data_IF_239632854663
#
_entry.id   IF_239632854663
#
_cell.length_a   1.000
_cell.length_b   1.000
_cell.length_c   1.000
_cell.angle_alpha   90.00
_cell.angle_beta   90.00
_cell.angle_gamma   90.00
#
_symmetry.space_group_name_H-M   'P 1'
#
loop_
_entity.id
_entity.type
_entity.pdbx_description
1 polymer ?
#
# COMPACT_ATOMS: atom_id res chain seq x y z
N UNK A 1 30.42 6.08 14.65
CA UNK A 1 29.31 5.68 13.86
C UNK A 1 28.04 5.65 14.88
N UNK A 2 26.61 5.69 14.41
CA UNK A 2 25.75 6.16 15.13
C UNK A 2 25.46 4.52 15.60
N UNK A 3 24.83 4.32 16.57
CA UNK A 3 24.61 3.24 17.38
C UNK A 3 23.84 2.16 16.66
N UNK A 4 23.85 0.98 16.29
CA UNK A 4 23.49 0.06 15.90
C UNK A 4 21.97 -0.09 16.66
N UNK A 5 20.71 0.02 15.81
CA UNK A 5 19.61 -0.05 17.07
C UNK A 5 18.72 -1.28 16.65
N UNK A 6 18.17 -1.84 17.85
CA UNK A 6 17.56 -3.27 17.60
C UNK A 6 16.03 -2.70 17.52
N UNK A 7 15.12 -3.04 16.21
CA UNK A 7 13.68 -2.26 15.95
C UNK A 7 12.82 -3.68 15.93
N UNK A 8 11.97 -4.00 16.24
CA UNK A 8 11.26 -4.86 16.20
C UNK A 8 9.74 -4.02 15.64
N UNK A 9 9.80 -4.48 14.50
CA UNK A 9 8.38 -4.67 13.81
C UNK A 9 7.63 -5.81 13.79
N UNK A 10 6.06 -4.89 14.38
CA UNK A 10 4.88 -6.08 14.53
C UNK A 10 3.59 -5.49 13.93
N UNK A 11 3.37 -6.66 13.10
CA UNK A 11 2.85 -6.66 11.91
C UNK A 11 1.79 -7.83 12.55
N UNK A 12 0.47 -7.73 11.76
CA UNK A 12 -0.41 -8.64 11.92
C UNK A 12 -0.44 -10.00 11.35
N UNK A 13 0.04 -10.19 9.77
CA UNK A 13 0.60 -11.27 8.88
C UNK A 13 1.56 -10.30 8.06
N UNK A 14 2.24 -11.63 7.29
CA UNK A 14 3.03 -11.51 6.68
C UNK A 14 3.31 -12.71 5.94
N UNK A 15 2.45 -12.91 5.06
CA UNK A 15 2.55 -13.88 3.95
C UNK A 15 2.57 -13.82 2.45
N UNK A 16 3.11 -14.42 1.67
CA UNK A 16 3.66 -14.28 0.56
C UNK A 16 1.95 -14.67 -0.57
N UNK A 17 1.14 -15.61 -0.28
CA UNK A 17 -0.18 -15.87 -0.69
C UNK A 17 -0.78 -14.58 -0.49
N UNK A 18 -0.96 -13.64 0.29
CA UNK A 18 -1.58 -12.69 0.35
C UNK A 18 -1.05 -11.21 0.72
N UNK A 19 0.29 -10.81 -0.71
CA UNK A 19 0.88 -9.92 -0.55
C UNK A 19 0.12 -8.74 -0.82
N UNK A 20 0.21 -7.37 -0.31
CA UNK A 20 -0.19 -6.00 -0.39
C UNK A 20 0.80 -4.70 -0.15
N UNK A 21 0.24 -3.66 -0.05
CA UNK A 21 0.95 -2.41 0.24
C UNK A 21 1.72 -2.78 1.71
N UNK A 22 1.39 -3.30 2.79
CA UNK A 22 1.53 -3.15 4.43
C UNK A 22 3.23 -4.20 3.83
N UNK A 23 2.94 -5.38 3.22
CA UNK A 23 4.03 -6.32 2.90
C UNK A 23 5.53 -5.70 2.40
N UNK A 24 4.81 -5.05 1.45
CA UNK A 24 6.00 -4.25 0.45
C UNK A 24 6.58 -3.15 1.76
N UNK A 25 6.09 -2.61 2.01
CA UNK A 25 6.60 -1.33 2.91
C UNK A 25 7.23 -1.95 3.97
N UNK A 26 6.55 -3.03 4.59
CA UNK A 26 7.60 -3.63 5.86
C UNK A 26 8.42 -4.18 4.96
N UNK A 27 9.06 -5.24 4.13
CA UNK A 27 9.87 -5.83 3.85
C UNK A 27 11.27 -4.77 3.43
N UNK A 28 10.81 -3.36 2.28
CA UNK A 28 11.81 -2.71 1.86
C UNK A 28 11.90 -1.71 3.01
N UNK A 29 11.47 -1.48 3.91
CA UNK A 29 11.89 -0.52 5.32
C UNK A 29 13.18 -1.48 6.38
N UNK A 30 12.58 -2.76 6.35
CA UNK A 30 13.46 -3.97 7.20
C UNK A 30 14.79 -4.03 6.25
N UNK A 31 14.93 -4.16 5.08
CA UNK A 31 16.18 -3.97 4.11
C UNK A 31 16.60 -3.15 4.09
N UNK A 32 15.92 -1.85 4.03
CA UNK A 32 16.95 -0.71 4.35
C UNK A 32 17.30 0.12 5.62
N UNK A 33 16.37 -0.59 6.46
CA UNK A 33 17.53 -0.66 7.62
C UNK A 33 18.42 -1.22 8.22
N UNK A 34 18.68 -2.89 7.58
CA UNK A 34 19.76 -3.51 7.51
C UNK A 34 20.90 -2.89 6.91
N UNK A 35 20.69 -2.72 5.96
CA UNK A 35 21.87 -1.94 5.17
C UNK A 35 22.34 -0.49 5.67
N UNK A 36 21.37 0.33 6.49
CA UNK A 36 22.23 1.24 7.27
C UNK A 36 23.12 0.92 8.81
N UNK A 37 23.10 -0.55 8.34
CA UNK A 37 23.39 -1.27 10.08
C UNK A 37 22.74 -1.88 11.18
N UNK A 38 21.42 -1.49 11.08
CA UNK A 38 20.53 -1.70 12.49
C UNK A 38 19.99 -3.10 12.50
N UNK A 39 19.73 -3.81 13.39
CA UNK A 39 19.11 -4.93 13.50
C UNK A 39 17.60 -4.98 13.32
N UNK A 40 16.67 -4.82 12.33
CA UNK A 40 15.53 -4.79 12.44
C UNK A 40 14.81 -5.81 12.42
N UNK A 41 13.93 -6.85 12.90
CA UNK A 41 12.82 -7.86 12.66
C UNK A 41 11.61 -8.16 12.83
N UNK A 42 10.93 -8.79 12.20
CA UNK A 42 9.13 -8.71 11.89
C UNK A 42 9.12 -9.48 12.46
N UNK A 43 8.39 -9.59 13.53
CA UNK A 43 7.37 -10.23 14.10
C UNK A 43 5.46 -9.96 14.03
N UNK A 44 5.44 -11.55 13.73
CA UNK A 44 3.69 -11.50 13.14
C UNK A 44 3.20 -12.66 13.47
N UNK A 45 1.73 -12.60 13.52
CA UNK A 45 0.90 -13.98 14.03
C UNK A 45 1.11 -14.76 12.55
N UNK A 46 0.96 -15.98 12.86
CA UNK A 46 1.13 -17.03 12.21
C UNK A 46 0.29 -17.15 11.11
N UNK A 47 -0.72 -15.90 10.76
CA UNK A 47 -1.95 -15.89 10.06
C UNK A 47 -1.57 -16.08 8.49
N UNK A 48 -2.41 -17.33 7.66
CA UNK A 48 -2.18 -17.44 6.59
C UNK A 48 -1.07 -17.38 5.81
N UNK A 49 0.09 -18.31 6.77
CA UNK A 49 1.18 -19.20 6.90
C UNK A 49 1.09 -20.65 6.21
N UNK A 50 2.01 -20.40 5.10
CA UNK A 50 1.94 -21.93 4.28
C UNK A 50 2.15 -23.24 5.85
N UNK A 51 1.80 -24.53 5.98
CA UNK A 51 2.04 -25.33 6.64
C UNK A 51 3.72 -25.51 6.71
N UNK A 52 4.74 -25.39 6.01
CA UNK A 52 5.85 -25.54 5.98
C UNK A 52 6.53 -24.13 6.03
N UNK A 53 5.85 -23.28 6.61
CA UNK A 53 6.72 -22.09 6.91
C UNK A 53 7.32 -22.26 7.98
N UNK A 54 8.71 -21.43 7.50
CA UNK A 54 9.43 -21.73 8.82
C UNK A 54 10.36 -19.89 8.74
N UNK A 55 10.38 -20.02 10.08
CA UNK A 55 10.89 -18.60 10.80
C UNK A 55 12.27 -18.90 10.11
N UNK A 56 12.71 -17.41 9.90
CA UNK A 56 13.91 -16.85 9.60
C UNK A 56 14.43 -15.85 10.77
N UNK A 57 15.88 -15.52 10.78
CA UNK A 57 16.55 -14.17 11.80
C UNK A 57 15.58 -13.00 11.72
N UNK A 58 15.15 -12.50 10.49
CA UNK A 58 14.34 -11.37 9.91
C UNK A 58 12.76 -11.85 10.25
N UNK A 59 11.88 -12.67 10.55
CA UNK A 59 10.87 -12.71 10.26
C UNK A 59 10.47 -14.42 11.07
N UNK A 60 9.38 -13.80 12.35
CA UNK A 60 9.31 -14.95 13.16
C UNK A 60 7.71 -15.13 13.09
N UNK A 61 7.47 -16.19 13.14
CA UNK A 61 5.85 -15.81 13.32
C UNK A 61 5.04 -16.95 14.57
N UNK A 62 4.28 -15.94 15.24
CA UNK A 62 3.68 -16.69 16.26
C UNK A 62 2.60 -17.21 16.42
N UNK A 63 2.27 -18.07 17.30
CA UNK A 63 0.21 -18.53 17.35
C UNK A 63 -0.64 -17.47 17.63
N UNK A 64 -1.57 -17.40 17.22
CA UNK A 64 -2.38 -16.17 17.93
C UNK A 64 -4.11 -17.26 17.82
N UNK A 65 -5.02 -16.68 18.47
CA UNK A 65 -6.21 -16.83 18.61
C UNK A 65 -7.18 -15.43 18.35
N UNK A 66 -8.60 -15.71 18.07
CA UNK A 66 -9.29 -14.69 18.30
C UNK A 66 -9.99 -14.92 19.56
N UNK A 67 -10.58 -14.23 20.30
CA UNK A 67 -11.01 -14.16 21.38
C UNK A 67 -12.93 -14.12 21.87
N UNK A 68 -13.37 -15.28 20.92
CA UNK A 68 -14.60 -15.17 20.52
C UNK A 68 -15.00 -16.63 20.50
N UNK A 69 -15.91 -16.97 21.29
CA UNK A 69 -16.35 -18.21 21.15
C UNK A 69 -18.01 -18.38 20.39
N UNK A 70 -18.12 -19.42 19.68
CA UNK A 70 -17.49 -20.34 18.85
C UNK A 70 -16.69 -19.66 17.99
N UNK A 71 -14.91 -19.91 17.29
CA UNK A 71 -14.59 -19.97 16.44
C UNK A 71 -14.43 -20.65 15.40
N UNK A 72 -15.51 -21.27 14.78
CA UNK A 72 -14.49 -22.41 13.35
C UNK A 72 -14.31 -21.32 12.48
N UNK A 73 -13.11 -22.56 11.91
CA UNK A 73 -11.86 -21.97 11.26
C UNK A 73 -12.54 -21.48 9.83
N UNK A 74 -13.21 -21.88 9.59
CA UNK A 74 -14.07 -20.73 8.06
C UNK A 74 -14.17 -19.28 8.86
N UNK A 75 -14.68 -18.96 9.50
CA UNK A 75 -14.67 -17.31 9.80
C UNK A 75 -13.46 -17.04 10.68
N UNK A 76 -12.41 -17.80 11.16
CA UNK A 76 -11.35 -17.52 11.51
C UNK A 76 -10.61 -17.09 10.51
N UNK A 77 -10.57 -17.99 9.42
CA UNK A 77 -9.90 -17.11 7.85
C UNK A 77 -10.48 -16.29 7.16
N UNK A 78 -11.70 -16.37 7.24
CA UNK A 78 -11.68 -14.50 6.71
C UNK A 78 -12.01 -13.65 7.54
N UNK A 79 -11.70 -13.55 9.09
CA UNK A 79 -10.46 -12.73 9.71
C UNK A 79 -8.96 -12.10 9.48
N UNK A 80 -8.71 -13.34 9.48
CA UNK A 80 -7.23 -13.68 9.10
C UNK A 80 -6.81 -12.81 7.51
N UNK A 81 -7.64 -12.95 6.72
CA UNK A 81 -8.14 -12.24 5.41
C UNK A 81 -8.71 -10.76 5.17
N UNK A 82 -9.47 -10.25 5.77
CA UNK A 82 -10.25 -9.31 5.94
C UNK A 82 -9.96 -8.07 7.38
N UNK A 83 -8.95 -8.64 8.16
CA UNK A 83 -8.68 -7.54 9.13
C UNK A 83 -8.78 -7.72 10.74
N UNK A 84 -9.02 -9.64 11.08
CA UNK A 84 -9.20 -9.53 12.46
C UNK A 84 -8.20 -8.76 13.70
N UNK A 85 -8.49 -8.46 14.63
CA UNK A 85 -7.81 -8.00 16.07
C UNK A 85 -8.02 -9.36 17.15
N UNK A 86 -6.52 -9.97 16.80
CA UNK A 86 -6.02 -11.63 17.41
C UNK A 86 -5.54 -11.13 18.42
N UNK A 87 -5.52 -11.83 19.75
CA UNK A 87 -3.98 -11.92 20.59
C UNK A 87 -3.15 -12.84 20.14
N UNK A 88 -1.56 -12.86 20.53
CA UNK A 88 -0.55 -13.45 20.36
C UNK A 88 0.55 -13.11 21.54
N UNK A 89 0.14 -13.99 22.62
CA UNK A 89 1.15 -13.78 23.94
C UNK A 89 2.56 -14.09 23.48
N UNK A 90 2.75 -14.82 22.85
CA UNK A 90 4.16 -15.61 22.28
C UNK A 90 5.22 -14.65 21.20
N UNK A 91 4.71 -13.95 20.39
CA UNK A 91 5.32 -12.61 19.68
C UNK A 91 5.43 -11.49 21.00
N UNK A 92 4.73 -11.43 22.11
CA UNK A 92 4.86 -10.05 22.60
C UNK A 92 5.84 -10.68 23.89
N UNK A 93 6.15 -12.12 24.06
CA UNK A 93 7.51 -12.61 24.77
C UNK A 93 8.34 -12.55 23.88
N UNK A 94 8.54 -12.81 22.81
CA UNK A 94 9.51 -12.76 21.92
C UNK A 94 9.99 -11.23 21.24
N UNK A 95 9.06 -10.15 21.79
CA UNK A 95 9.61 -9.10 21.59
C UNK A 95 10.46 -8.47 22.56
N UNK A 96 10.15 -8.76 23.84
CA UNK A 96 10.32 -8.48 25.38
C UNK A 96 11.94 -8.89 25.43
N UNK A 97 11.83 -10.51 25.14
CA UNK A 97 13.18 -11.42 24.93
C UNK A 97 14.63 -10.32 24.00
N UNK A 98 13.31 -10.43 22.75
CA UNK A 98 14.73 -9.82 21.44
C UNK A 98 15.49 -7.92 22.43
N UNK A 99 14.34 -7.73 23.25
CA UNK A 99 14.90 -6.20 23.89
C UNK A 99 15.43 -5.12 23.05
N UNK A 100 14.41 -4.87 22.09
CA UNK A 100 14.47 -3.42 20.87
C UNK A 100 14.82 -2.50 21.57
N UNK A 101 15.30 -1.49 20.75
CA UNK A 101 15.73 -0.15 20.99
C UNK A 101 14.22 0.67 20.28
N UNK A 102 13.42 0.20 19.74
CA UNK A 102 12.46 0.93 19.09
C UNK A 102 11.05 -0.20 19.02
N UNK A 103 9.99 0.09 19.00
CA UNK A 103 8.70 -1.00 18.51
C UNK A 103 8.12 0.09 17.65
N UNK A 104 7.89 -0.33 16.57
CA UNK A 104 7.54 -0.09 15.18
C UNK A 104 6.03 -1.29 14.97
N UNK A 105 4.98 -0.34 14.58
CA UNK A 105 3.50 -0.89 14.92
C UNK A 105 2.73 -1.00 13.82
N UNK A 106 2.53 -2.09 12.93
CA UNK A 106 2.04 -2.11 11.93
C UNK A 106 0.69 -2.39 11.58
N UNK A 107 0.14 -2.94 12.64
CA UNK A 107 -1.37 -3.45 13.27
C UNK A 107 -2.13 -2.64 14.13
N UNK A 108 -3.14 -2.96 13.82
CA UNK A 108 -4.72 -2.23 14.41
C UNK A 108 -5.28 -2.93 16.03
N UNK A 109 -6.03 -3.00 16.80
CA UNK A 109 -6.74 -3.64 17.86
C UNK A 109 -5.80 -4.33 18.27
N UNK A 110 -5.44 -4.67 19.46
CA UNK A 110 -5.25 -5.49 20.42
C UNK A 110 -3.75 -5.93 20.07
N UNK A 111 -3.10 -6.15 18.99
CA UNK A 111 -2.03 -6.11 18.91
C UNK A 111 -1.10 -4.90 19.02
N UNK A 112 -1.62 -3.66 18.87
CA UNK A 112 -1.35 -2.62 18.62
C UNK A 112 -1.21 -1.97 20.27
N UNK A 113 -2.37 -2.32 20.67
CA UNK A 113 -2.55 -2.23 22.63
C UNK A 113 -1.47 -2.54 23.40
N UNK A 114 -1.65 -4.04 22.86
CA UNK A 114 0.04 -4.63 23.62
C UNK A 114 0.94 -4.37 23.49
N UNK A 115 0.96 -4.10 22.25
CA UNK A 115 3.02 -3.18 21.32
C UNK A 115 2.69 -2.23 22.54
N UNK A 116 1.62 -0.93 22.68
CA UNK A 116 2.13 -0.16 23.22
C UNK A 116 2.39 -0.28 24.84
N UNK A 117 1.72 -1.07 25.25
CA UNK A 117 1.92 -1.37 26.76
C UNK A 117 3.39 -2.05 26.97
N UNK A 118 3.67 -2.83 25.99
CA UNK A 118 4.96 -3.55 26.03
C UNK A 118 6.35 -2.60 25.72
N UNK A 119 6.07 -1.80 24.94
CA UNK A 119 7.02 -0.50 24.53
C UNK A 119 7.03 0.39 26.23
N UNK A 120 5.70 0.96 26.64
CA UNK A 120 5.66 1.40 28.35
C UNK A 120 6.28 0.63 28.87
N UNK A 121 6.68 -0.57 29.27
CA UNK A 121 7.22 -1.65 30.13
C UNK A 121 8.60 -1.69 29.76
N UNK A 122 9.34 -1.57 28.66
CA UNK A 122 10.25 -1.47 28.15
C UNK A 122 11.68 -0.42 28.05
N UNK A 123 10.48 0.61 28.47
CA UNK A 123 10.86 2.27 28.18
C UNK A 123 11.48 2.43 27.19
N UNK A 124 10.58 2.18 26.13
CA UNK A 124 11.51 2.27 24.40
C UNK A 124 10.49 2.89 23.72
N UNK A 125 10.69 3.94 22.70
CA UNK A 125 10.12 4.62 22.01
C UNK A 125 9.10 3.76 20.96
N UNK A 126 7.70 3.80 20.83
CA UNK A 126 6.55 3.19 20.09
C UNK A 126 6.55 4.43 19.00
N UNK A 127 6.68 3.92 17.78
CA UNK A 127 5.82 4.33 16.35
C UNK A 127 4.81 3.27 15.70
N UNK A 128 4.03 3.86 14.88
CA UNK A 128 2.81 3.31 14.68
C UNK A 128 2.86 4.05 13.28
N UNK A 129 2.60 2.87 11.86
CA UNK A 129 2.51 3.14 10.69
C UNK A 129 0.71 2.82 10.46
N UNK A 130 0.34 3.98 9.81
CA UNK A 130 -1.11 3.64 9.33
C UNK A 130 -0.66 3.49 7.68
N UNK A 131 -0.94 2.84 7.02
CA UNK A 131 -0.95 2.10 5.92
C UNK A 131 -2.20 2.57 4.77
N UNK A 132 -3.31 3.46 5.35
CA UNK A 132 -4.42 3.63 4.74
C UNK A 132 -5.64 3.44 5.11
N UNK A 133 -6.42 3.95 5.33
CA UNK A 133 -7.80 3.35 5.70
C UNK A 133 -8.25 3.49 7.38
N UNK A 134 -7.30 3.89 8.03
CA UNK A 134 -7.63 3.65 9.39
C UNK A 134 -8.42 4.33 10.10
N UNK A 135 -8.75 5.77 8.39
CA UNK A 135 -9.65 6.69 9.07
C UNK A 135 -11.22 6.71 7.91
N UNK A 136 -10.79 5.57 6.70
CA UNK A 136 -11.20 6.27 5.82
C UNK A 136 -12.53 4.86 5.28
N UNK A 137 -12.30 3.57 6.58
CA UNK A 137 -13.35 2.35 5.90
C UNK A 137 -14.53 2.54 5.74
N UNK A 138 -15.45 2.44 4.78
CA UNK A 138 -16.86 2.40 4.46
C UNK A 138 -17.13 2.09 5.40
N UNK A 139 -18.60 2.55 6.28
CA UNK A 139 -18.84 1.43 7.05
C UNK A 139 -19.75 0.06 7.02
N UNK A 140 -20.63 0.05 5.59
CA UNK A 140 -20.71 -1.01 4.73
C UNK A 140 -18.66 -2.49 4.62
N UNK A 141 -18.10 -1.65 4.22
CA UNK A 141 -16.76 -2.19 4.58
C UNK A 141 -16.84 -3.18 5.73
N UNK A 142 -16.92 -2.03 6.71
CA UNK A 142 -16.85 -2.35 7.96
C UNK A 142 -17.48 -3.28 8.69
N UNK A 143 -18.70 -3.64 8.49
CA UNK A 143 -19.94 -4.42 8.97
C UNK A 143 -19.71 -5.57 8.06
N UNK A 144 -18.99 -5.66 6.80
CA UNK A 144 -18.96 -6.70 6.33
C UNK A 144 -17.27 -7.73 7.14
N UNK A 145 -16.30 -6.88 7.45
CA UNK A 145 -15.50 -7.11 8.20
C UNK A 145 -15.40 -8.10 9.55
N UNK A 146 -16.49 -7.46 10.33
CA UNK A 146 -17.43 -8.20 11.22
C UNK A 146 -18.16 -8.94 11.38
N UNK A 147 -19.05 -8.92 10.20
CA UNK A 147 -19.57 -9.99 10.16
C UNK A 147 -18.96 -11.65 10.47
N UNK A 148 -18.14 -12.26 10.17
CA UNK A 148 -17.55 -13.21 10.99
C UNK A 148 -18.02 -13.13 12.71
N UNK A 149 -18.19 -12.14 13.09
CA UNK A 149 -18.11 -11.92 14.61
C UNK A 149 -19.36 -12.26 14.99
N UNK A 150 -20.66 -11.67 13.89
CA UNK A 150 -21.99 -11.86 14.31
C UNK A 150 -22.32 -13.07 14.87
N UNK A 151 -23.25 -12.97 16.43
CA UNK A 151 -23.73 -13.77 17.33
C UNK A 151 -22.79 -14.69 17.98
N UNK A 152 -21.42 -14.48 18.43
CA UNK A 152 -20.35 -14.80 18.72
C UNK A 152 -20.29 -13.93 20.14
N UNK A 153 -19.99 -14.86 21.19
CA UNK A 153 -19.62 -14.55 22.25
C UNK A 153 -18.34 -13.93 22.51
N UNK A 154 -18.41 -12.55 22.63
CA UNK A 154 -17.04 -11.69 22.23
C UNK A 154 -16.46 -11.72 24.31
N UNK A 155 -15.58 -13.13 24.80
CA UNK A 155 -14.58 -12.92 26.10
C UNK A 155 -13.44 -11.84 25.99
N UNK A 156 -13.18 -11.96 24.96
CA UNK A 156 -11.98 -10.76 24.29
C UNK A 156 -11.86 -9.46 25.14
N UNK A 157 -13.46 -8.98 25.22
CA UNK A 157 -14.04 -7.77 25.63
C UNK A 157 -13.52 -7.79 27.39
N UNK A 158 -13.48 -8.42 28.22
CA UNK A 158 -13.15 -9.23 29.60
C UNK A 158 -12.00 -8.99 29.65
N UNK A 159 -11.20 -9.79 28.68
CA UNK A 159 -9.36 -9.95 29.07
C UNK A 159 -9.02 -8.63 28.44
N UNK A 160 -9.34 -8.02 27.59
CA UNK A 160 -9.26 -6.57 27.14
C UNK A 160 -9.01 -5.58 28.44
N UNK A 161 -9.91 -5.68 29.06
CA UNK A 161 -10.33 -4.97 30.63
C UNK A 161 -9.65 -5.27 31.70
N UNK A 162 -9.22 -6.92 31.68
CA UNK A 162 -8.29 -7.32 32.60
C UNK A 162 -6.91 -6.58 32.62
N UNK A 163 -6.38 -6.79 30.88
CA UNK A 163 -5.44 -6.75 30.72
C UNK A 163 -5.32 -4.94 30.50
N UNK A 164 -6.24 -3.94 30.71
CA UNK A 164 -5.86 -2.80 30.60
C UNK A 164 -5.57 -2.51 29.13
N UNK A 165 -6.45 -2.87 28.16
CA UNK A 165 -6.01 -3.02 27.15
C UNK A 165 -7.23 -1.90 26.15
N UNK A 166 -8.41 -1.57 26.58
CA UNK A 166 -8.87 -0.73 26.50
C UNK A 166 -8.50 0.24 25.89
N UNK A 167 -8.17 0.80 24.88
CA UNK A 167 -7.88 2.55 25.15
C UNK A 167 -6.98 2.52 23.44
N UNK A 168 -7.58 3.70 22.82
CA UNK A 168 -6.96 4.36 21.47
C UNK A 168 -5.36 4.19 21.69
N UNK A 169 -4.80 2.84 20.41
CA UNK A 169 -3.30 2.97 20.45
C UNK A 169 -2.61 3.84 19.76
N UNK A 170 -3.49 4.76 18.76
CA UNK A 170 -3.18 6.13 18.74
C UNK A 170 -2.66 7.42 19.16
N UNK A 171 -3.47 7.40 20.29
CA UNK A 171 -3.81 8.59 21.16
C UNK A 171 -2.59 7.90 22.48
N UNK A 172 -1.88 6.66 22.11
CA UNK A 172 -0.66 6.70 23.32
C UNK A 172 0.55 6.18 22.86
N UNK A 173 1.07 6.03 21.45
CA UNK A 173 2.18 5.77 20.92
C UNK A 173 2.93 7.26 20.54
N UNK A 174 4.04 7.21 20.80
CA UNK A 174 4.98 8.01 20.81
C UNK A 174 5.00 9.03 19.49
N UNK A 175 4.76 8.52 18.60
CA UNK A 175 4.90 9.10 17.33
C UNK A 175 3.77 8.19 16.13
N UNK A 176 3.31 8.74 15.38
CA UNK A 176 2.34 8.44 13.93
C UNK A 176 2.92 8.37 12.88
N UNK A 177 2.69 7.95 11.97
CA UNK A 177 3.45 8.02 10.76
C UNK A 177 1.97 7.56 9.33
N UNK A 178 1.73 8.45 9.34
CA UNK A 178 0.48 8.45 7.79
C UNK A 178 1.36 8.78 6.46
N UNK A 179 0.21 8.04 5.46
CA UNK A 179 1.23 8.08 4.15
C UNK A 179 0.50 9.04 3.25
N UNK A 180 -0.37 10.15 3.71
CA UNK A 180 -1.05 11.22 2.50
C UNK A 180 -1.57 12.21 3.55
N UNK A 181 -0.88 13.46 3.23
CA UNK A 181 -1.54 14.69 3.72
C UNK A 181 -3.05 14.68 4.02
N UNK A 182 -3.94 14.57 3.45
CA UNK A 182 -5.41 14.38 4.03
C UNK A 182 -5.31 13.70 5.32
N UNK A 183 -4.74 12.49 5.39
CA UNK A 183 -4.57 11.33 6.55
C UNK A 183 -3.99 12.33 7.51
N UNK A 184 -2.83 12.51 7.51
CA UNK A 184 -2.14 13.86 8.00
C UNK A 184 -3.34 15.02 8.70
N UNK A 185 -3.65 15.45 8.22
CA UNK A 185 -4.64 16.79 8.46
C UNK A 185 -5.93 16.26 9.47
N UNK A 186 -6.35 15.30 9.46
CA UNK A 186 -7.59 14.38 9.73
C UNK A 186 -7.22 13.55 11.18
N UNK A 187 -5.52 13.17 11.20
CA UNK A 187 -5.13 12.70 12.45
C UNK A 187 -4.46 14.10 13.77
N UNK A 188 -4.51 15.07 13.09
CA UNK A 188 -3.99 16.46 13.96
C UNK A 188 -5.28 16.93 14.54
N UNK A 189 -6.19 16.64 13.63
CA UNK A 189 -7.86 17.05 14.42
C UNK A 189 -8.19 15.89 15.05
N UNK A 190 -7.93 15.10 14.80
CA UNK A 190 -8.66 14.10 15.28
C UNK A 190 -7.92 13.84 17.18
N UNK A 191 -6.67 13.90 17.04
CA UNK A 191 -5.62 13.60 17.69
C UNK A 191 -4.79 14.99 18.57
N UNK A 192 -5.31 16.50 18.76
CA UNK A 192 -4.82 17.64 19.02
C UNK A 192 -3.21 17.06 19.52
N UNK A 193 -1.88 17.95 19.66
CA UNK A 193 -0.83 17.05 20.55
C UNK A 193 -0.34 16.39 20.28
N UNK A 194 -0.81 15.48 19.23
CA UNK A 194 0.02 14.09 19.09
C UNK A 194 1.15 14.25 18.08
N UNK A 195 2.21 13.66 18.30
CA UNK A 195 3.32 13.33 17.26
C UNK A 195 3.35 12.91 16.13
N UNK A 196 2.84 13.56 14.71
CA UNK A 196 2.32 12.81 13.79
C UNK A 196 2.81 13.59 12.45
N UNK A 197 3.53 12.50 11.96
CA UNK A 197 4.25 12.89 10.42
C UNK A 197 3.72 12.62 9.50
N UNK A 198 3.90 12.91 8.08
CA UNK A 198 3.54 12.77 6.88
C UNK A 198 4.98 11.50 6.55
N UNK A 199 5.30 10.14 6.26
CA UNK A 199 5.86 9.49 5.63
C UNK A 199 5.39 9.09 4.47
N UNK A 200 5.59 8.94 3.67
CA UNK A 200 5.07 8.91 2.52
C UNK A 200 5.71 7.26 1.94
N UNK A 201 4.90 5.87 1.35
CA UNK A 201 5.60 4.88 0.92
C UNK A 201 6.81 5.07 -0.11
N UNK A 202 8.11 3.86 -0.04
CA UNK A 202 8.83 4.23 -0.92
C UNK A 202 8.52 3.77 -2.19
N UNK A 203 9.10 3.62 -3.53
CA UNK A 203 9.80 3.39 -4.63
C UNK A 203 10.84 2.40 -4.77
N UNK A 204 11.02 1.85 -5.47
CA UNK A 204 12.28 0.71 -5.98
C UNK A 204 12.76 1.58 -7.37
N UNK A 205 13.48 1.95 -7.49
CA UNK A 205 13.89 2.64 -8.52
C UNK A 205 14.72 1.74 -9.40
N UNK A 206 14.18 1.33 -10.76
CA UNK A 206 14.89 0.27 -11.43
C UNK A 206 15.99 0.84 -11.99
N UNK A 207 17.16 -0.20 -12.60
CA UNK A 207 18.37 0.23 -13.48
C UNK A 207 17.53 0.94 -14.38
N UNK A 208 18.73 1.65 -14.76
CA UNK A 208 18.17 2.78 -15.76
C UNK A 208 18.87 1.81 -17.05
N UNK A 209 17.87 1.66 -18.01
CA UNK A 209 17.90 1.42 -19.64
C UNK A 209 18.31 2.51 -20.26
N UNK A 210 19.29 2.29 -20.91
CA UNK A 210 20.03 3.54 -21.60
C UNK A 210 18.77 4.04 -23.20
N UNK A 211 18.07 3.48 -23.21
CA UNK A 211 16.72 3.60 -24.36
C UNK A 211 15.79 4.57 -23.69
N UNK A 212 16.12 4.78 -22.37
CA UNK A 212 14.52 5.43 -21.69
C UNK A 212 14.72 7.19 -22.06
N UNK A 213 15.63 7.74 -22.88
CA UNK A 213 15.63 8.92 -23.29
C UNK A 213 14.91 9.38 -24.55
N UNK A 214 14.53 8.37 -25.62
CA UNK A 214 13.46 9.16 -26.84
C UNK A 214 12.35 9.06 -26.69
N UNK A 215 11.66 9.95 -26.10
CA UNK A 215 10.35 10.16 -25.87
C UNK A 215 10.14 10.65 -27.54
N UNK A 216 9.55 9.64 -28.28
CA UNK A 216 8.77 10.09 -29.41
C UNK A 216 7.61 11.00 -29.37
N UNK A 217 7.17 11.37 -29.48
CA UNK A 217 5.40 11.84 -29.32
C UNK A 217 4.60 10.83 -29.46
N UNK A 218 3.44 11.13 -28.49
CA UNK A 218 2.95 9.76 -29.13
C UNK A 218 2.06 9.68 -29.88
N UNK A 219 1.38 10.98 -30.37
CA UNK A 219 0.48 11.07 -31.71
C UNK A 219 1.27 10.50 -33.02
N UNK A 220 2.24 10.23 -33.05
CA UNK A 220 3.51 9.73 -34.13
C UNK A 220 3.70 8.66 -34.20
N UNK A 221 2.96 7.51 -33.10
CA UNK A 221 3.04 6.42 -33.08
C UNK A 221 2.38 5.55 -34.26
N UNK A 222 3.34 4.70 -35.14
CA UNK A 222 2.64 3.96 -36.17
C UNK A 222 1.56 3.01 -35.22
N UNK A 223 1.51 2.59 -34.13
CA UNK A 223 0.57 1.66 -33.33
C UNK A 223 -0.64 2.60 -32.73
N UNK A 224 -1.68 1.87 -32.24
CA UNK A 224 -2.18 2.24 -30.84
C UNK A 224 -1.45 2.26 -29.64
N UNK A 225 -1.61 3.17 -28.94
CA UNK A 225 -1.17 3.44 -27.72
C UNK A 225 -1.19 2.37 -26.54
N UNK A 226 -0.11 1.36 -25.95
CA UNK A 226 -0.56 0.63 -24.86
C UNK A 226 -0.72 1.89 -23.68
N UNK A 227 -1.83 1.37 -23.08
CA UNK A 227 -2.58 1.79 -22.09
C UNK A 227 -2.37 0.47 -21.18
N UNK A 228 -1.52 0.51 -19.88
CA UNK A 228 -1.43 -0.57 -18.16
C UNK A 228 -1.92 -0.27 -17.69
N UNK A 229 -2.33 -0.67 -16.81
CA UNK A 229 -2.70 -0.60 -15.48
C UNK A 229 -2.12 -1.68 -14.82
N UNK A 230 -1.78 -1.27 -13.68
CA UNK A 230 -1.51 -2.40 -12.43
C UNK A 230 -1.90 -2.66 -11.12
N UNK A 231 -2.83 -3.52 -10.55
CA UNK A 231 -3.81 -2.64 -9.44
C UNK A 231 -4.60 -3.94 -9.01
N UNK A 232 -5.12 -4.88 -8.12
CA UNK A 232 -5.65 -5.55 -7.76
C UNK A 232 -7.46 -5.14 -9.06
N UNK A 233 -7.82 -6.43 -9.36
CA UNK A 233 -8.89 -6.39 -9.90
C UNK A 233 -9.86 -6.09 -9.08
N UNK A 234 -10.77 -4.78 -8.56
CA UNK A 234 -11.34 -4.48 -7.78
C UNK A 234 -12.11 -3.07 -8.20
N UNK A 235 -13.34 -3.03 -7.46
CA UNK A 235 -14.37 -1.67 -7.70
C UNK A 235 -13.90 -0.70 -7.40
N UNK A 236 -12.61 -0.42 -6.27
CA UNK A 236 -12.14 0.40 -6.12
C UNK A 236 -10.93 1.33 -7.05
N UNK A 237 -10.53 0.19 -7.33
CA UNK A 237 -9.92 0.40 -8.98
C UNK A 237 -10.37 1.05 -9.99
N UNK A 238 -11.13 0.93 -10.09
CA UNK A 238 -12.46 1.09 -11.45
C UNK A 238 -12.04 1.07 -13.10
N UNK A 239 -11.23 -0.18 -13.04
CA UNK A 239 -10.95 -0.22 -14.59
C UNK A 239 -12.58 -0.17 -15.42
N UNK A 240 -13.44 -0.06 -14.81
CA UNK A 240 -14.32 -0.23 -16.02
C UNK A 240 -14.47 0.90 -16.74
N UNK A 241 -14.26 2.31 -16.12
CA UNK A 241 -13.51 3.65 -16.83
C UNK A 241 -12.76 3.58 -17.64
N UNK A 242 -11.82 2.40 -17.57
CA UNK A 242 -10.54 2.50 -18.62
C UNK A 242 -11.39 1.90 -20.10
N UNK A 243 -12.08 1.06 -20.02
CA UNK A 243 -13.07 -0.03 -20.81
C UNK A 243 -13.78 1.17 -21.82
N UNK A 244 -14.12 2.08 -20.76
CA UNK A 244 -15.13 3.05 -21.51
C UNK A 244 -13.96 3.83 -22.35
N UNK A 245 -12.64 4.07 -21.71
CA UNK A 245 -12.05 4.58 -22.55
C UNK A 245 -11.45 4.19 -23.66
N UNK A 246 -11.21 3.02 -23.80
CA UNK A 246 -10.54 1.99 -24.69
C UNK A 246 -11.66 2.08 -25.75
N UNK A 247 -13.33 2.00 -25.66
CA UNK A 247 -14.47 1.74 -26.66
C UNK A 247 -14.55 3.42 -27.43
N UNK A 248 -13.93 4.70 -26.67
CA UNK A 248 -13.71 6.28 -27.34
C UNK A 248 -13.10 5.96 -27.42
N UNK A 249 -11.67 5.29 -27.70
CA UNK A 249 -10.36 6.00 -28.36
C UNK A 249 -10.39 4.15 -28.92
N UNK A 250 -10.26 4.64 -30.50
CA UNK A 250 -9.64 3.68 -31.57
C UNK A 250 -8.35 3.17 -31.47
N UNK A 251 -7.55 4.64 -31.13
CA UNK A 251 -6.13 4.70 -31.15
C UNK A 251 -5.35 4.18 -29.77
N UNK A 252 -5.76 3.61 -29.06
CA UNK A 252 -5.36 2.71 -27.80
C UNK A 252 -5.60 1.02 -27.78
N UNK A 253 -4.56 0.54 -26.91
CA UNK A 253 -5.25 -0.53 -26.69
C UNK A 253 -4.93 -0.44 -25.11
N UNK A 254 -5.28 -1.88 -23.84
CA UNK A 254 -5.77 -2.22 -22.54
C UNK A 254 -5.23 -3.20 -22.40
N UNK A 255 -4.16 -3.26 -21.01
CA UNK A 255 -3.62 -4.09 -20.79
C UNK A 255 -4.51 -3.75 -18.95
N UNK A 256 -4.77 -4.78 -18.19
CA UNK A 256 -4.98 -4.70 -16.89
C UNK A 256 -3.93 -5.70 -16.41
N UNK A 257 -3.39 -5.49 -15.45
CA UNK A 257 -2.34 -6.15 -14.58
C UNK A 257 -3.00 -6.49 -12.74
N UNK A 258 -3.17 -7.45 -12.67
CA UNK A 258 -3.86 -7.46 -11.05
C UNK A 258 -4.39 -8.62 -10.73
N UNK A 259 -4.08 -9.20 -9.36
CA UNK A 259 -4.78 -10.43 -8.52
C UNK A 259 -6.44 -9.79 -8.81
N UNK A 260 -7.34 -11.09 -8.82
CA UNK A 260 -8.97 -10.83 -9.07
C UNK A 260 -9.13 -10.77 -7.70
N UNK A 261 -9.84 -10.20 -7.16
CA UNK A 261 -10.30 -9.77 -5.57
C UNK A 261 -11.70 -9.69 -5.46
N UNK A 262 -12.11 -9.34 -6.51
CA UNK A 262 -13.74 -9.58 -6.85
C UNK A 262 -14.15 -9.99 -8.53
N UNK A 263 -14.45 -11.44 -8.27
CA UNK A 263 -14.95 -11.90 -9.69
C UNK A 263 -15.95 -11.00 -9.97
N UNK A 264 -16.87 -10.78 -9.44
CA UNK A 264 -17.99 -10.26 -10.16
C UNK A 264 -17.68 -9.57 -10.80
N UNK A 265 -16.57 -8.13 -10.34
CA UNK A 265 -16.09 -7.42 -11.04
C UNK A 265 -15.52 -7.83 -12.18
N UNK A 266 -14.41 -8.74 -11.75
CA UNK A 266 -13.83 -8.85 -13.34
C UNK A 266 -15.00 -9.45 -14.69
N UNK A 267 -16.34 -10.42 -13.76
CA UNK A 267 -16.91 -10.44 -15.03
C UNK A 267 -17.77 -9.53 -15.79
N UNK A 268 -18.32 -8.01 -14.75
CA UNK A 268 -18.87 -7.00 -15.23
C UNK A 268 -17.68 -6.48 -15.99
N UNK A 269 -16.30 -6.41 -15.98
CA UNK A 269 -15.18 -6.22 -16.96
C UNK A 269 -15.29 -6.42 -18.72
N UNK A 270 -15.26 -8.19 -17.99
CA UNK A 270 -15.50 -8.90 -19.04
C UNK A 270 -16.57 -8.37 -20.43
N UNK A 271 -18.00 -8.95 -19.63
CA UNK A 271 -19.06 -8.63 -20.63
C UNK A 271 -19.04 -7.27 -20.91
N UNK A 272 -18.51 -6.38 -20.15
CA UNK A 272 -18.73 -4.96 -20.72
C UNK A 272 -17.19 -4.54 -22.17
N UNK A 273 -16.33 -4.98 -21.90
CA UNK A 273 -15.29 -5.72 -23.07
C UNK A 273 -16.96 -6.25 -24.33
N UNK A 274 -16.67 -6.87 -23.78
CA UNK A 274 -17.53 -7.77 -25.25
C UNK A 274 -18.83 -6.74 -25.53
N UNK A 275 -19.24 -6.29 -25.02
CA UNK A 275 -20.71 -5.34 -25.40
C UNK A 275 -20.28 -4.09 -25.94
N UNK A 276 -19.08 -3.54 -26.04
CA UNK A 276 -18.67 -2.61 -26.56
C UNK A 276 -17.62 -3.03 -27.85
N UNK A 277 -17.43 -4.04 -28.15
CA UNK A 277 -16.43 -4.98 -29.30
C UNK A 277 -15.16 -4.68 -29.11
N UNK A 278 -14.48 -4.95 -27.85
CA UNK A 278 -13.39 -3.73 -27.76
C UNK A 278 -12.49 -5.02 -27.23
N UNK A 279 -12.99 -6.26 -27.60
CA UNK A 279 -12.23 -7.71 -27.07
C UNK A 279 -10.30 -7.86 -28.03
N UNK A 280 -10.60 -7.50 -29.29
CA UNK A 280 -9.06 -7.41 -30.03
C UNK A 280 -8.05 -6.36 -29.17
N UNK A 281 -8.33 -5.13 -28.60
CA UNK A 281 -7.34 -4.70 -27.71
C UNK A 281 -7.59 -4.36 -26.62
N UNK A 282 -8.15 -5.69 -25.76
CA UNK A 282 -8.15 -5.74 -24.60
C UNK A 282 -7.67 -6.97 -24.18
N UNK A 283 -6.46 -6.85 -22.97
CA UNK A 283 -6.24 -8.04 -22.24
C UNK A 283 -5.97 -8.01 -20.85
N UNK A 284 -6.73 -9.01 -20.23
CA UNK A 284 -6.82 -9.20 -18.83
C UNK A 284 -5.54 -9.73 -18.38
N UNK A 285 -4.45 -9.70 -17.41
CA UNK A 285 -3.22 -10.78 -16.80
C UNK A 285 -3.90 -10.87 -14.99
N UNK A 286 -4.40 -12.05 -14.86
CA UNK A 286 -4.69 -12.15 -13.48
C UNK A 286 -3.62 -12.38 -12.38
N UNK A 287 -3.37 -11.34 -12.15
CA UNK A 287 -1.68 -11.25 -11.28
C UNK A 287 -0.46 -11.77 -11.80
N UNK A 288 0.40 -11.25 -11.57
CA UNK A 288 2.09 -11.18 -11.32
C UNK A 288 2.62 -10.99 -10.19
N UNK A 289 3.96 -11.90 -9.75
CA UNK A 289 4.56 -11.61 -8.67
C UNK A 289 5.16 -10.12 -8.82
N UNK A 290 5.39 -9.63 -7.80
CA UNK A 290 6.15 -7.70 -7.73
C UNK A 290 7.73 -8.53 -8.03
N UNK A 291 8.07 -7.73 -9.01
CA UNK A 291 9.49 -8.01 -9.54
C UNK A 291 9.62 -8.85 -10.45
N UNK A 292 8.70 -9.87 -10.77
CA UNK A 292 9.00 -10.49 -12.11
C UNK A 292 9.40 -9.80 -13.42
N UNK A 293 9.66 -10.54 -14.30
CA UNK A 293 10.16 -10.34 -15.46
C UNK A 293 9.14 -9.63 -16.56
N UNK A 294 7.85 -10.63 -16.31
CA UNK A 294 6.66 -10.44 -16.64
C UNK A 294 6.06 -9.47 -16.54
N UNK A 295 6.16 -8.90 -15.34
CA UNK A 295 5.78 -7.54 -14.87
C UNK A 295 6.77 -6.45 -15.24
N UNK A 296 7.97 -6.73 -15.05
CA UNK A 296 8.97 -5.71 -16.26
C UNK A 296 8.74 -5.47 -17.46
N UNK A 297 8.58 -6.79 -18.19
CA UNK A 297 8.00 -6.47 -19.57
C UNK A 297 6.76 -5.80 -19.79
N UNK A 298 5.52 -6.13 -18.74
CA UNK A 298 4.32 -5.29 -19.18
C UNK A 298 4.81 -3.73 -18.82
N UNK A 299 5.26 -3.66 -17.67
CA UNK A 299 5.58 -1.64 -17.31
C UNK A 299 6.63 -1.47 -18.68
N UNK A 300 7.13 -1.81 -19.37
CA UNK A 300 8.28 -1.51 -20.67
C UNK A 300 7.64 -1.54 -21.72
N UNK A 301 6.56 -2.18 -21.88
CA UNK A 301 5.43 -2.38 -22.94
C UNK A 301 4.89 -1.03 -22.93
N UNK A 302 4.32 -0.53 -22.00
CA UNK A 302 3.33 0.46 -21.77
C UNK A 302 3.84 2.11 -22.22
N UNK A 303 3.13 2.82 -22.79
CA UNK A 303 3.01 3.86 -23.24
C UNK A 303 2.59 4.82 -22.80
N UNK A 304 1.44 4.77 -21.73
CA UNK A 304 0.77 5.47 -20.79
C UNK A 304 0.22 4.32 -19.91
N UNK A 305 0.69 4.95 -18.15
CA UNK A 305 0.01 4.23 -17.36
C UNK A 305 -0.76 5.12 -16.86
N UNK A 306 -2.05 4.21 -16.28
CA UNK A 306 -3.22 4.78 -15.43
C UNK A 306 -3.79 4.15 -14.51
N UNK A 307 -4.23 4.62 -13.51
CA UNK A 307 -4.63 4.23 -12.38
C UNK A 307 -5.78 5.18 -12.15
N UNK A 308 -7.25 4.86 -12.35
CA UNK A 308 -8.68 5.27 -12.78
C UNK A 308 -8.90 5.09 -10.89
N UNK A 309 -8.58 5.02 -10.08
CA UNK A 309 -9.07 4.35 -8.95
C UNK A 309 -10.09 5.23 -8.33
N UNK A 310 -11.06 4.91 -7.27
CA UNK A 310 -12.16 5.58 -6.90
C UNK A 310 -12.00 5.44 -5.43
N UNK A 311 -11.17 4.76 -4.64
CA UNK A 311 -10.20 4.64 -3.37
C UNK A 311 -8.67 4.40 -3.46
N UNK A 312 -7.73 5.40 -3.34
CA UNK A 312 -6.24 5.15 -3.32
C UNK A 312 -5.80 5.70 -1.89
N UNK A 313 -4.98 5.38 -1.25
CA UNK A 313 -4.56 5.52 0.12
C UNK A 313 -3.73 6.61 -0.35
N UNK A 314 -2.17 5.73 -1.08
CA UNK A 314 -1.31 6.23 -1.69
C UNK A 314 -0.95 6.27 -3.26
N UNK A 315 -0.72 4.87 -3.72
CA UNK A 315 -0.95 4.37 -4.91
C UNK A 315 0.82 4.54 -5.22
N UNK A 316 1.25 3.49 -4.43
CA UNK A 316 2.71 2.94 -4.91
C UNK A 316 3.14 2.60 -6.43
N UNK A 317 1.75 2.37 -7.03
CA UNK A 317 2.30 1.70 -8.50
C UNK A 317 2.57 3.00 -9.32
N UNK A 318 1.84 3.84 -9.32
CA UNK A 318 1.98 4.89 -9.89
C UNK A 318 3.40 5.59 -9.82
N UNK A 319 3.93 5.20 -8.16
CA UNK A 319 5.40 6.13 -8.50
C UNK A 319 6.57 5.09 -8.78
N UNK A 320 5.65 3.55 -9.12
CA UNK A 320 6.60 2.55 -10.04
C UNK A 320 6.05 2.92 -11.39
N UNK A 321 5.46 3.56 -12.07
CA UNK A 321 5.12 4.13 -13.27
C UNK A 321 6.56 5.10 -13.41
N UNK A 322 6.26 6.28 -12.68
CA UNK A 322 7.35 7.22 -12.69
C UNK A 322 8.44 7.46 -12.77
N UNK A 323 9.21 6.12 -11.99
CA UNK A 323 10.29 5.98 -11.75
C UNK A 323 10.70 4.96 -13.10
N UNK A 324 9.76 4.85 -13.84
CA UNK A 324 10.13 4.07 -15.05
C UNK A 324 10.19 5.08 -16.42
N UNK A 325 10.01 6.07 -15.96
CA UNK A 325 9.48 7.46 -17.06
C UNK A 325 8.11 7.22 -18.10
N UNK A 326 7.22 5.76 -17.55
CA UNK A 326 5.95 5.83 -18.18
C UNK A 326 5.15 7.09 -17.85
N UNK A 327 4.44 8.03 -18.85
CA UNK A 327 3.87 8.98 -18.86
C UNK A 327 1.96 8.54 -18.00
N UNK A 328 2.23 9.35 -16.75
CA UNK A 328 1.29 9.03 -16.06
C UNK A 328 -0.08 9.73 -16.11
N UNK A 329 -1.26 8.70 -15.65
CA UNK A 329 -2.29 9.62 -15.62
C UNK A 329 -3.39 8.88 -14.57
N UNK A 330 -3.54 10.20 -13.69
CA UNK A 330 -4.24 9.35 -12.19
C UNK A 330 -5.86 9.82 -11.51
N UNK A 331 -6.30 9.73 -11.00
CA UNK A 331 -7.31 10.23 -10.08
C UNK A 331 -6.96 10.73 -9.09
N UNK A 332 -7.87 12.08 -9.05
CA UNK A 332 -7.54 13.04 -8.06
C UNK A 332 -8.11 12.97 -6.58
N UNK A 333 -7.29 11.84 -6.42
CA UNK A 333 -8.34 11.25 -4.77
C UNK A 333 -7.15 10.88 -3.97
N UNK A 334 -7.28 10.58 -2.65
CA UNK A 334 -6.48 10.15 -1.68
C UNK A 334 -5.10 10.55 -1.79
N UNK A 335 -3.23 9.76 -1.59
CA UNK A 335 -2.64 10.13 -1.70
C UNK A 335 -1.68 10.52 -3.08
N UNK A 336 -2.97 10.45 -4.69
CA UNK A 336 -1.77 10.69 -5.47
C UNK A 336 -1.90 12.27 -5.77
N UNK A 337 -2.83 13.18 -5.78
CA UNK A 337 -2.36 14.38 -5.53
C UNK A 337 -1.08 15.23 -4.31
N UNK A 338 -0.43 14.11 -3.49
CA UNK A 338 0.38 14.76 -2.74
C UNK A 338 1.87 14.17 -3.82
N UNK A 339 1.68 13.68 -4.60
CA UNK A 339 2.99 13.48 -5.92
C UNK A 339 3.05 13.69 -7.05
N UNK A 340 1.89 13.68 -7.53
CA UNK A 340 1.23 13.68 -8.98
C UNK A 340 0.76 15.19 -9.10
N UNK A 341 1.92 16.10 -9.83
CA UNK A 341 0.78 17.51 -10.13
C UNK A 341 0.86 18.09 -11.59
N UNK A 342 -0.09 18.07 -11.70
CA UNK A 342 -1.30 17.49 -13.24
C UNK A 342 -0.27 18.65 -14.29
N UNK A 343 -0.20 18.35 -14.73
CA UNK A 343 0.96 18.45 -15.80
C UNK A 343 2.03 18.73 -15.50
N UNK A 344 2.49 18.44 -15.22
CA UNK A 344 4.04 18.51 -14.11
C UNK A 344 4.71 17.27 -14.34
N UNK A 345 4.33 16.55 -13.94
CA UNK A 345 4.79 15.10 -13.64
C UNK A 345 4.11 14.24 -14.16
N UNK A 346 2.55 13.99 -14.30
CA UNK A 346 1.40 13.29 -14.59
C UNK A 346 0.18 14.41 -15.20
N UNK A 347 -0.81 13.55 -15.33
CA UNK A 347 -2.30 14.30 -15.75
C UNK A 347 -2.49 13.58 -14.31
N UNK A 348 -3.68 14.75 -14.14
CA UNK A 348 -5.25 14.43 -12.79
C UNK A 348 -6.12 14.37 -13.25
N UNK A 349 -7.23 13.65 -13.03
CA UNK A 349 -8.41 13.95 -13.58
C UNK A 349 -9.20 13.48 -12.45
N UNK A 350 -10.20 14.02 -12.37
CA UNK A 350 -11.74 14.27 -11.23
C UNK A 350 -12.50 12.86 -11.26
N UNK A 351 -12.62 11.99 -11.00
CA UNK A 351 -13.23 10.64 -10.89
C UNK A 351 -14.52 10.72 -11.13
N UNK A 352 -14.89 11.44 -10.42
CA UNK A 352 -16.53 12.00 -10.68
C UNK A 352 -17.10 12.32 -11.84
N UNK A 353 -16.25 12.86 -12.72
CA UNK A 353 -16.80 13.32 -14.01
C UNK A 353 -16.61 12.11 -14.84
N UNK A 354 -17.30 11.70 -15.77
CA UNK A 354 -17.50 10.35 -16.43
C UNK A 354 -16.35 10.65 -17.78
N UNK A 355 -16.15 12.05 -18.14
CA UNK A 355 -15.40 12.64 -19.26
C UNK A 355 -13.58 12.94 -19.31
N UNK A 356 -13.66 13.32 -17.80
CA UNK A 356 -12.75 13.52 -16.92
C UNK A 356 -10.96 12.54 -17.47
N UNK A 357 -11.51 12.00 -17.35
CA UNK A 357 -10.43 10.66 -18.01
C UNK A 357 -10.04 10.80 -19.43
N UNK A 358 -10.92 10.53 -20.25
CA UNK A 358 -10.64 11.04 -21.47
C UNK A 358 -9.94 12.30 -22.12
N UNK A 359 -10.44 13.43 -21.71
CA UNK A 359 -9.83 14.43 -21.55
C UNK A 359 -8.40 14.45 -21.26
N UNK A 360 -7.77 13.88 -20.19
CA UNK A 360 -6.81 14.19 -19.28
C UNK A 360 -5.59 13.08 -20.25
N UNK A 361 -6.35 11.64 -20.62
CA UNK A 361 -5.88 11.09 -22.13
C UNK A 361 -5.68 11.69 -23.44
N UNK A 362 -6.42 12.60 -23.96
CA UNK A 362 -6.08 13.82 -24.60
C UNK A 362 -5.25 14.70 -24.53
N UNK A 363 -4.89 15.28 -23.64
CA UNK A 363 -4.46 16.21 -23.42
C UNK A 363 -2.63 15.97 -22.63
N UNK A 364 -2.54 14.59 -22.39
CA UNK A 364 -1.50 13.93 -23.02
C UNK A 364 -0.79 13.29 -24.07
N UNK A 365 -1.73 13.04 -24.82
CA UNK A 365 -1.13 12.53 -25.89
C UNK A 365 -1.13 13.61 -26.87
N UNK A 366 -1.65 14.79 -26.60
CA UNK A 366 -1.10 15.88 -27.58
C UNK A 366 0.09 16.94 -27.56
N UNK A 367 0.35 15.93 -25.88
CA UNK A 367 1.77 16.70 -26.06
C UNK A 367 2.92 16.62 -27.15
N UNK A 368 3.70 17.54 -27.36
CA UNK A 368 4.96 17.59 -28.25
C UNK A 368 5.69 16.68 -27.65
N UNK A 369 6.96 15.72 -28.78
CA UNK A 369 7.92 15.31 -27.88
C UNK A 369 8.94 15.73 -26.35
N UNK A 370 9.29 16.79 -27.16
CA UNK A 370 9.96 17.98 -25.76
C UNK A 370 8.60 18.10 -24.30
N UNK A 371 7.59 18.35 -25.18
CA UNK A 371 6.41 18.06 -23.07
C UNK A 371 6.48 17.10 -22.72
N UNK A 372 6.15 15.87 -23.43
CA UNK A 372 6.35 14.65 -22.88
C UNK A 372 7.60 14.37 -22.24
N UNK A 373 8.81 14.48 -22.74
CA UNK A 373 10.04 14.20 -22.18
C UNK A 373 10.58 15.33 -20.76
N UNK A 374 9.83 16.61 -20.53
CA UNK A 374 10.21 17.46 -19.74
C UNK A 374 8.85 16.44 -18.84
N UNK A 375 7.42 16.07 -19.04
CA UNK A 375 6.85 15.29 -18.09
C UNK A 375 7.27 14.33 -17.33
N UNK A 376 8.12 13.71 -18.33
CA UNK A 376 8.40 12.04 -17.90
C UNK A 376 9.99 12.43 -17.27
N UNK A 377 10.75 13.57 -17.09
CA UNK A 377 11.46 13.47 -16.08
C UNK A 377 11.41 14.06 -15.02
N UNK A 378 10.21 15.13 -14.75
CA UNK A 378 9.70 15.29 -13.65
C UNK A 378 9.49 14.09 -12.87
N UNK A 379 8.42 13.64 -13.53
CA UNK A 379 8.20 12.24 -12.84
C UNK A 379 9.37 11.15 -12.78
N UNK A 380 10.55 10.94 -13.01
CA UNK A 380 11.37 10.44 -12.26
C UNK A 380 11.90 11.18 -11.18
N UNK A 381 12.36 12.57 -11.38
CA UNK A 381 12.78 13.08 -10.39
C UNK A 381 12.09 13.01 -9.25
N UNK A 382 10.47 12.94 -9.01
CA UNK A 382 9.64 12.67 -8.38
C UNK A 382 9.94 11.79 -7.66
N UNK A 383 9.88 10.24 -8.56
CA UNK A 383 9.90 9.15 -7.97
C UNK A 383 11.35 8.93 -7.46
N UNK A 384 12.95 9.82 -7.14
CA UNK A 384 13.51 9.74 -6.92
C UNK A 384 13.92 9.97 -5.55
N UNK A 385 12.91 11.04 -5.23
CA UNK A 385 12.67 11.84 -3.52
C UNK A 385 11.71 10.55 -2.96
N UNK A 386 10.77 10.11 -3.79
CA UNK A 386 9.88 8.62 -3.27
C UNK A 386 11.26 7.64 -3.11
N UNK A 387 12.57 7.34 -3.44
CA UNK A 387 13.06 6.14 -2.53
C UNK A 387 13.26 5.53 -1.75
N UNK A 388 13.32 4.01 -1.48
CA UNK A 388 13.09 3.47 0.23
C UNK A 388 14.03 3.95 0.60
N UNK A 389 15.84 4.07 -0.01
CA UNK A 389 16.61 4.73 0.73
C UNK A 389 15.95 6.20 1.54
N UNK A 390 15.85 7.16 0.96
CA UNK A 390 15.12 8.53 1.66
C UNK A 390 14.07 8.44 2.95
N UNK A 391 13.35 7.31 1.93
CA UNK A 391 12.17 7.50 2.69
C UNK A 391 12.22 6.88 4.05
N UNK A 392 13.23 5.81 4.17
CA UNK A 392 13.69 5.39 5.82
C UNK A 392 14.32 5.74 6.51
N UNK A 393 15.26 6.56 5.72
CA UNK A 393 16.29 7.72 6.35
C UNK A 393 15.47 8.46 7.36
N UNK A 394 14.42 9.20 6.55
CA UNK A 394 13.31 9.88 6.81
C UNK A 394 12.34 9.45 8.50
N UNK A 395 12.28 8.02 8.34
CA UNK A 395 11.96 6.98 9.73
C UNK A 395 12.77 7.22 10.45
N UNK A 396 13.92 6.94 10.08
CA UNK A 396 15.20 7.03 11.20
C UNK A 396 15.06 8.17 11.95
N UNK A 397 15.09 9.41 10.92
CA UNK A 397 15.36 10.79 12.30
C UNK A 397 13.70 10.49 13.00
N UNK A 398 12.55 10.16 12.67
CA UNK A 398 11.32 9.87 13.18
C UNK A 398 11.69 9.11 15.16
N UNK A 399 12.45 7.90 14.75
CA UNK A 399 12.21 7.36 15.73
C UNK A 399 13.59 7.91 16.48
N UNK A 400 14.70 8.83 16.12
CA UNK A 400 15.54 9.65 17.12
C UNK A 400 14.78 10.56 17.53
N UNK A 401 13.93 11.54 17.22
CA UNK A 401 13.14 12.27 17.76
C UNK A 401 12.43 11.69 19.23
N UNK A 402 11.80 10.56 18.72
CA UNK A 402 10.85 9.99 19.64
C UNK A 402 11.78 9.29 21.00
N UNK A 403 13.45 9.13 20.74
CA UNK A 403 14.06 8.50 21.58
C UNK A 403 14.76 9.68 22.51
N UNK A 404 15.33 10.79 21.89
CA UNK A 404 15.27 11.97 22.53
C UNK A 404 14.38 12.64 23.29
N UNK A 405 13.02 13.04 22.77
CA UNK A 405 12.04 13.38 23.50
C UNK A 405 11.44 12.16 24.78
N UNK A 406 11.84 11.24 24.98
CA UNK A 406 11.48 10.82 26.10
C UNK A 406 12.31 10.83 27.50
#
# INVERSE_FOLDING_TARGET
MPKSLKIAHIVRRYTPAEWGGTETVVRHTVAEQRALGHDPRIFCTAALQPPDARPSDDIQFFPYFYPYFPMPTADRLKLDKKGGSPYSPALFKAVRDFRPDVIHIHAGGRLACAAVKLAGRLDVPSVMSLHGGAADVPASEMAEMLRPLKGKFPYGSVVDRLLGMRFDPIARVDAVVCISHTEEDRLKERYPGRSIHYLPNGVALPEMRADAGKADSLRNRPRPLRVLCVSRIDYQKNQLALVELLARRPDCSLTLVGPVTAQWYADKIEARVQELGTGDRFKLVPGLPPGSAELEAAFAAADVFVLPSVHEPFGIVALEAMARGIPLIAANIGGLPDFVHDGENGMLFEPADADALARAYDRLAALPAEGLARLTSAARATAESYSWPEIVSRLMRIYSECRNGA
#
